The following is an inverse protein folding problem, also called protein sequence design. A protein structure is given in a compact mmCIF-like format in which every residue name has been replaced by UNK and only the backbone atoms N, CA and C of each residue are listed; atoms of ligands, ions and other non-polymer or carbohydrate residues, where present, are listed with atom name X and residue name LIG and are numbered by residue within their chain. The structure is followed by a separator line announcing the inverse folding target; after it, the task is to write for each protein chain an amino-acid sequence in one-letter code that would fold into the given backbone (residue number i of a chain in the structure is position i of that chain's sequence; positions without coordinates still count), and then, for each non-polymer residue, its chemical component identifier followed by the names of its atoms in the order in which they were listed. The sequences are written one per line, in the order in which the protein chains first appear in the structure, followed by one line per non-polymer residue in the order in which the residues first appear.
data_IF_276368198794
#
_entry.id   IF_276368198794
#
_cell.length_a   1.000
_cell.length_b   1.000
_cell.length_c   1.000
_cell.angle_alpha   90.00
_cell.angle_beta   90.00
_cell.angle_gamma   90.00
#
_symmetry.space_group_name_H-M   'P 1'
#
loop_
_entity.id
_entity.type
_entity.pdbx_description
1 polymer ?
#
# COMPACT_ATOMS: atom_id res chain seq x y z
N UNK A 1 -17.54 4.24 -15.07
CA UNK A 1 -16.67 3.63 -13.98
C UNK A 1 -15.56 4.90 -13.28
N UNK A 2 -15.27 4.93 -12.09
CA UNK A 2 -14.67 5.86 -11.44
C UNK A 2 -12.80 5.13 -11.12
N UNK A 3 -12.20 6.12 -11.54
CA UNK A 3 -11.05 5.04 -10.66
C UNK A 3 -10.32 5.73 -9.55
N UNK A 4 -10.36 4.75 -8.15
CA UNK A 4 -9.54 5.41 -7.43
C UNK A 4 -7.89 5.20 -7.11
N UNK A 5 -7.44 5.56 -6.50
CA UNK A 5 -5.83 5.22 -6.27
C UNK A 5 -5.30 6.08 -5.25
N UNK A 6 -4.83 4.85 -4.80
CA UNK A 6 -3.88 4.33 -3.25
C UNK A 6 -2.13 4.33 -3.31
N UNK A 7 -1.72 5.38 -2.85
CA UNK A 7 -0.68 5.41 -2.65
C UNK A 7 -0.07 4.43 -1.27
N UNK A 8 1.27 3.83 -1.07
CA UNK A 8 1.69 3.06 -0.57
C UNK A 8 3.53 3.38 -0.50
N UNK A 9 3.87 3.50 0.60
CA UNK A 9 5.75 3.68 0.67
C UNK A 9 6.12 2.77 1.89
N UNK A 10 7.04 1.59 1.27
CA UNK A 10 7.93 1.06 1.46
C UNK A 10 9.41 1.09 1.27
N UNK A 11 10.19 0.12 2.02
CA UNK A 11 12.12 0.55 1.60
C UNK A 11 11.86 -0.93 0.22
N UNK A 12 13.18 -0.80 -0.07
CA UNK A 12 13.29 -1.73 -1.03
C UNK A 12 13.80 -2.97 -0.88
N UNK A 13 13.13 -3.44 0.26
CA UNK A 13 12.72 -4.95 0.11
C UNK A 13 11.40 -5.28 0.01
N UNK A 14 10.59 -4.79 -0.17
CA UNK A 14 9.31 -5.41 -0.35
C UNK A 14 8.98 -5.20 -1.62
N UNK A 15 8.46 -6.72 -1.77
CA UNK A 15 8.26 -7.61 -3.04
C UNK A 15 7.01 -7.22 -4.20
N UNK A 16 7.53 -6.36 -4.92
CA UNK A 16 5.92 -6.09 -5.31
C UNK A 16 5.35 -7.29 -5.97
N UNK A 17 5.43 -8.38 -6.64
CA UNK A 17 4.76 -9.13 -7.27
C UNK A 17 3.95 -9.98 -6.06
N UNK A 18 4.77 -9.78 -4.71
CA UNK A 18 3.75 -10.65 -3.37
C UNK A 18 2.40 -9.15 -2.89
N UNK A 19 2.87 -7.71 -3.55
CA UNK A 19 1.97 -6.77 -3.25
C UNK A 19 0.94 -6.90 -4.15
N UNK A 20 1.05 -7.24 -5.68
CA UNK A 20 -0.05 -7.57 -6.56
C UNK A 20 -0.56 -8.81 -7.13
N UNK A 21 -0.38 -9.91 -6.16
CA UNK A 21 -1.54 -11.28 -6.07
C UNK A 21 -2.02 -10.79 -4.57
N UNK A 22 -1.65 -10.15 -3.91
CA UNK A 22 -2.50 -9.17 -2.79
C UNK A 22 -3.48 -8.96 -2.89
N UNK A 23 -3.14 -7.89 -3.80
CA UNK A 23 -3.83 -6.48 -4.12
C UNK A 23 -5.08 -7.23 -4.98
N UNK A 24 -5.10 -8.65 -6.04
CA UNK A 24 -5.82 -9.41 -7.01
C UNK A 24 -6.95 -9.86 -5.36
N UNK A 25 -6.07 -10.41 -4.80
CA UNK A 25 -6.82 -11.00 -3.76
C UNK A 25 -7.80 -10.27 -3.25
N UNK A 26 -7.59 -8.65 -2.43
CA UNK A 26 -8.24 -8.12 -2.07
C UNK A 26 -9.87 -8.03 -2.85
N UNK A 27 -9.20 -7.57 -4.44
CA UNK A 27 -10.33 -7.75 -5.16
C UNK A 27 -11.32 -8.17 -5.16
N UNK A 28 -10.69 -9.91 -5.57
CA UNK A 28 -11.80 -10.81 -5.73
C UNK A 28 -13.09 -10.90 -4.21
N UNK A 29 -12.02 -10.56 -2.89
CA UNK A 29 -12.75 -10.38 -1.87
C UNK A 29 -14.10 -9.15 -1.86
N UNK A 30 -14.25 -8.57 -2.45
CA UNK A 30 -15.24 -7.44 -2.10
C UNK A 30 -16.02 -7.10 -3.56
N UNK A 31 -17.34 -6.52 -3.21
CA UNK A 31 -18.33 -6.60 -4.06
C UNK A 31 -18.44 -5.08 -4.26
N UNK A 32 -16.97 -4.56 -4.22
CA UNK A 32 -17.05 -2.36 -4.23
C UNK A 32 -16.24 -2.71 -5.51
N UNK A 33 -15.68 -3.68 -6.18
CA UNK A 33 -15.04 -3.73 -7.27
C UNK A 33 -15.62 -4.03 -8.56
N UNK A 34 -15.60 -2.90 -9.83
CA UNK A 34 -16.29 -3.39 -11.05
C UNK A 34 -15.45 -3.94 -11.92
N UNK A 35 -14.07 -4.11 -10.98
CA UNK A 35 -13.43 -5.77 -11.88
C UNK A 35 -12.90 -5.35 -13.49
N UNK A 36 -13.03 -4.03 -13.55
CA UNK A 36 -11.97 -3.22 -14.41
C UNK A 36 -10.52 -2.91 -14.73
N UNK A 37 -10.43 -2.24 -13.58
CA UNK A 37 -8.84 -1.52 -13.07
C UNK A 37 -8.79 -2.42 -11.87
N UNK A 38 -7.37 -2.52 -12.44
CA UNK A 38 -6.29 -3.63 -10.75
C UNK A 38 -5.00 -3.44 -11.54
N UNK A 39 -4.40 -2.38 -11.02
CA UNK A 39 -2.82 -1.78 -11.43
C UNK A 39 -2.45 -1.20 -10.43
N UNK A 40 -0.80 -2.02 -10.48
CA UNK A 40 0.37 -1.74 -8.92
C UNK A 40 1.22 -1.27 -9.72
N UNK A 41 1.75 0.05 -9.93
CA UNK A 41 2.94 0.52 -10.65
C UNK A 41 4.17 0.96 -9.22
N UNK A 42 5.23 0.99 -9.71
CA UNK A 42 5.85 1.58 -8.81
C UNK A 42 5.92 3.18 -9.47
N UNK A 43 6.07 3.93 -9.02
CA UNK A 43 5.84 5.32 -9.65
C UNK A 43 7.18 6.22 -9.34
N UNK A 44 7.39 6.14 -7.87
CA UNK A 44 8.71 7.07 -7.31
C UNK A 44 9.71 6.30 -6.79
N UNK A 45 11.36 6.51 -6.90
CA UNK A 45 11.81 5.87 -6.04
C UNK A 45 13.50 7.07 -5.50
N UNK A 46 12.98 6.99 -4.15
CA UNK A 46 13.98 7.82 -3.36
C UNK A 46 15.10 6.86 -2.59
N UNK A 47 15.82 7.88 -1.80
CA UNK A 47 17.14 7.35 -1.31
C UNK A 47 16.50 6.00 -0.73
N UNK A 48 15.63 6.03 0.38
CA UNK A 48 15.40 5.14 1.13
C UNK A 48 13.58 4.26 1.06
N UNK A 49 13.38 5.11 0.23
CA UNK A 49 12.33 4.24 -0.31
C UNK A 49 11.81 4.16 -1.61
N UNK A 50 10.44 3.30 -1.48
CA UNK A 50 9.71 3.33 -3.38
C UNK A 50 8.40 3.87 -2.82
N UNK A 51 7.54 4.31 -3.76
CA UNK A 51 6.25 5.11 -3.96
C UNK A 51 5.47 3.79 -4.94
N UNK A 52 4.12 3.41 -4.33
CA UNK A 52 3.48 2.33 -5.03
C UNK A 52 2.44 2.67 -5.42
N UNK A 53 1.94 2.97 -6.65
CA UNK A 53 0.67 3.74 -6.60
C UNK A 53 -0.16 2.10 -7.19
N UNK A 54 -1.72 2.48 -6.66
CA UNK A 54 -2.25 1.28 -6.87
C UNK A 54 -3.94 2.09 -7.71
N UNK A 55 -4.17 1.50 -8.72
CA UNK A 55 -5.06 2.14 -8.99
C UNK A 55 -6.50 1.03 -9.34
N UNK A 56 -7.67 0.94 -8.70
CA UNK A 56 -8.75 0.23 -9.06
C UNK A 56 -10.22 0.66 -9.17
N UNK A 57 -10.53 0.33 -10.11
CA UNK A 57 -12.22 1.10 -10.41
C UNK A 57 -13.25 1.04 -9.82
N UNK A 58 -14.29 1.47 -9.78
CA UNK A 58 -15.89 1.09 -9.15
C UNK A 58 -16.46 1.76 -9.88
N UNK A 59 -17.68 1.68 -9.53
CA UNK A 59 -19.58 1.96 -10.32
C UNK A 59 -19.60 3.53 -10.01
N UNK A 60 -19.10 3.55 -9.04
CA UNK A 60 -19.58 5.35 -8.81
C UNK A 60 -18.49 5.93 -7.88
N UNK A 61 -18.53 7.24 -7.57
CA UNK A 61 -17.59 7.64 -6.65
C UNK A 61 -17.75 7.22 -5.04
N UNK A 62 -18.87 7.08 -4.57
CA UNK A 62 -18.83 6.74 -2.65
C UNK A 62 -18.32 5.32 -2.93
N UNK A 63 -18.68 4.23 -3.88
CA UNK A 63 -18.20 3.40 -3.78
C UNK A 63 -16.89 3.37 -3.95
N UNK A 64 -16.10 3.97 -4.96
CA UNK A 64 -14.79 4.34 -5.04
C UNK A 64 -14.09 4.67 -4.22
N UNK A 65 -14.88 5.46 -3.22
CA UNK A 65 -14.08 6.05 -2.05
C UNK A 65 -13.62 4.57 -1.24
N UNK A 66 -15.17 3.89 -0.92
CA UNK A 66 -15.07 3.09 0.05
C UNK A 66 -14.28 1.86 -0.22
N UNK A 67 -13.85 1.20 -1.48
CA UNK A 67 -13.13 0.51 -2.39
C UNK A 67 -11.65 0.96 -1.56
N UNK A 68 -11.42 2.34 -1.98
CA UNK A 68 -10.06 2.43 -1.48
C UNK A 68 -9.48 2.61 -0.40
N UNK A 69 -10.79 2.64 0.28
CA UNK A 69 -10.36 2.82 2.15
C UNK A 69 -9.86 1.24 2.20
N UNK A 70 -11.02 0.46 2.00
CA UNK A 70 -10.53 -1.21 1.92
C UNK A 70 -9.42 -1.28 1.42
N UNK A 71 -8.98 -1.04 0.39
CA UNK A 71 -7.28 -1.90 -0.28
C UNK A 71 -6.68 -0.73 0.28
N UNK A 72 -6.26 -0.01 1.32
CA UNK A 72 -5.63 0.70 1.88
C UNK A 72 -5.25 0.26 2.98
N UNK A 73 -6.49 -0.15 3.59
CA UNK A 73 -6.12 -1.07 4.48
C UNK A 73 -5.53 -2.14 4.95
N UNK A 74 -6.37 -2.73 4.07
CA UNK A 74 -6.42 -4.12 3.48
C UNK A 74 -4.32 -4.68 3.19
N UNK A 75 -3.90 -3.51 1.84
CA UNK A 75 -2.56 -3.47 1.99
C UNK A 75 -1.58 -3.36 3.29
N UNK A 76 -1.60 -2.14 3.67
CA UNK A 76 -1.10 -1.95 5.02
C UNK A 76 -1.09 -3.03 5.89
N UNK A 77 -2.59 -3.45 6.00
CA UNK A 77 -1.97 -5.04 7.50
C UNK A 77 -1.33 -5.96 6.83
N UNK A 78 -1.49 -6.43 5.13
CA UNK A 78 -0.58 -7.39 4.55
C UNK A 78 0.83 -7.16 4.50
N UNK A 79 1.53 -5.84 4.62
CA UNK A 79 2.42 -5.51 4.47
C UNK A 79 2.90 -5.79 6.30
N UNK A 80 2.39 -5.04 7.31
CA UNK A 80 2.48 -5.11 8.40
C UNK A 80 2.48 -6.64 8.76
N UNK A 81 1.97 -7.79 9.04
CA UNK A 81 2.35 -8.91 8.87
C UNK A 81 3.07 -10.06 8.08
N UNK A 82 3.49 -9.22 7.02
CA UNK A 82 4.53 -10.25 6.18
C UNK A 82 5.76 -9.46 5.79
N UNK A 83 5.81 -8.47 6.06
CA UNK A 83 6.90 -7.58 5.57
C UNK A 83 7.21 -6.40 6.54
N UNK A 84 6.93 -6.95 8.14
CA UNK A 84 7.02 -5.61 9.01
C UNK A 84 8.07 -4.69 8.78
N UNK A 85 9.57 -4.82 8.13
CA UNK A 85 10.68 -4.34 8.10
C UNK A 85 10.44 -3.38 7.41
N UNK A 86 9.91 -3.49 6.07
CA UNK A 86 9.71 -2.67 5.13
C UNK A 86 8.62 -1.79 4.87
N UNK A 87 7.94 -1.51 5.57
CA UNK A 87 7.14 -0.22 6.54
C UNK A 87 8.53 0.78 6.87
N UNK A 88 7.78 1.98 6.49
CA UNK A 88 8.91 3.12 7.07
C UNK A 88 8.89 3.46 8.86
N UNK A 89 9.89 3.24 9.26
CA UNK A 89 10.08 3.38 10.84
C UNK A 89 10.27 5.17 11.29
N UNK A 90 9.68 5.49 12.27
CA UNK A 90 10.60 6.48 12.82
C UNK A 90 11.36 6.43 13.28
N UNK A 91 12.50 7.37 12.69
CA UNK A 91 13.90 7.40 13.38
C UNK A 91 14.37 7.84 14.69
N UNK A 92 13.38 8.50 15.31
CA UNK A 92 13.24 8.66 16.98
C UNK A 92 13.98 7.82 17.63
N UNK A 93 13.65 6.57 17.90
CA UNK A 93 14.22 5.58 18.06
C UNK A 93 15.40 5.39 18.53
N UNK A 94 16.83 5.60 16.70
CA UNK A 94 17.62 6.50 17.01
C UNK A 94 18.60 7.22 18.09
N UNK A 95 17.82 7.95 18.29
CA UNK A 95 18.12 9.42 18.88
C UNK A 95 18.34 8.99 20.52
N UNK A 96 18.09 8.45 20.89
CA UNK A 96 18.99 7.63 21.73
C UNK A 96 19.20 7.12 22.15
N UNK A 97 19.42 7.52 21.78
CA UNK A 97 19.84 6.56 22.04
C UNK A 97 20.76 7.19 21.54
N UNK A 98 20.64 7.84 21.68
CA UNK A 98 21.25 7.94 22.17
C UNK A 98 21.19 8.55 22.58
N UNK A 99 20.62 8.49 22.61
CA UNK A 99 20.87 9.02 23.24
C UNK A 99 21.29 8.77 23.27
N UNK A 100 21.16 8.46 23.69
CA UNK A 100 21.26 8.42 24.11
C UNK A 100 21.81 8.55 24.25
N UNK A 101 22.17 8.94 24.03
CA UNK A 101 22.09 8.87 24.07
C UNK A 101 22.88 9.11 25.34
N UNK A 102 22.43 9.37 24.99
CA UNK A 102 22.86 9.08 25.47
C UNK A 102 23.36 9.17 25.47
#
# INVERSE_FOLDING_TARGET
EIVGTVFLYTDYSISFQALREELTRILNGTDLWDKKVNVLQVTESKEFSVETRILVSAKNSPTAWDLRVHVREKMIEFIQNNYPDALPKARISMIDKSNQIS
#
